data_IF_299950990732
#
_entry.id   IF_299950990732
#
_cell.length_a   1.000
_cell.length_b   1.000
_cell.length_c   1.000
_cell.angle_alpha   90.00
_cell.angle_beta   90.00
_cell.angle_gamma   90.00
#
_symmetry.space_group_name_H-M   'P 1'
#
loop_
_entity.id
_entity.type
_entity.pdbx_description
1 polymer ?
#
# COMPACT_ATOMS: atom_id res chain seq x y z
N UNK A 1 -13.37 25.12 -24.55
CA UNK A 1 -12.40 24.00 -24.05
C UNK A 1 -13.44 23.74 -22.44
N UNK A 2 -14.54 23.24 -22.79
CA UNK A 2 -15.44 22.52 -21.47
C UNK A 2 -14.34 22.09 -20.46
N UNK A 3 -14.46 22.57 -19.13
CA UNK A 3 -14.06 21.97 -18.07
C UNK A 3 -15.15 21.12 -17.72
N UNK A 4 -14.79 19.48 -18.14
CA UNK A 4 -16.09 19.16 -17.28
C UNK A 4 -15.92 18.56 -16.20
N UNK A 5 -16.91 19.26 -15.29
CA UNK A 5 -16.83 19.38 -13.79
C UNK A 5 -17.46 17.94 -13.73
N UNK A 6 -16.85 16.62 -12.77
CA UNK A 6 -17.43 15.53 -12.48
C UNK A 6 -18.78 15.94 -11.87
N UNK A 7 -19.62 15.74 -11.94
CA UNK A 7 -20.78 16.12 -11.03
C UNK A 7 -21.11 15.68 -9.67
N UNK A 8 -20.24 15.31 -9.42
CA UNK A 8 -20.06 14.75 -7.98
C UNK A 8 -18.78 15.11 -6.92
N UNK A 9 -17.54 16.03 -7.51
CA UNK A 9 -16.82 16.15 -6.71
C UNK A 9 -16.97 17.66 -6.36
N UNK A 10 -17.43 17.95 -5.12
CA UNK A 10 -17.59 19.62 -4.76
C UNK A 10 -16.36 20.29 -4.41
N UNK A 11 -16.00 19.28 -3.83
CA UNK A 11 -15.03 19.76 -2.85
C UNK A 11 -13.71 18.71 -2.43
N UNK A 12 -12.63 18.69 -2.89
CA UNK A 12 -11.66 17.54 -3.06
C UNK A 12 -10.23 18.03 -2.29
N UNK A 13 -9.64 17.72 -1.65
CA UNK A 13 -8.78 18.12 -0.09
C UNK A 13 -7.04 17.65 -1.32
N UNK A 14 -6.38 18.87 -1.36
CA UNK A 14 -5.26 18.94 -1.77
C UNK A 14 -4.40 17.08 -1.01
N UNK A 15 -3.40 16.84 -2.22
CA UNK A 15 -2.75 15.59 -1.84
C UNK A 15 -1.29 15.89 -2.07
N UNK A 16 -0.36 16.42 -0.73
CA UNK A 16 0.49 16.60 -0.89
C UNK A 16 2.02 16.42 -1.47
N UNK A 17 1.36 15.34 -2.02
CA UNK A 17 2.61 13.72 -2.70
C UNK A 17 2.97 14.46 -4.46
N UNK A 18 3.98 14.20 -4.70
CA UNK A 18 3.57 14.18 -6.05
C UNK A 18 3.96 12.39 -6.78
N UNK A 19 4.07 12.37 -8.03
CA UNK A 19 4.02 11.21 -8.93
C UNK A 19 5.16 11.23 -9.12
N UNK A 20 6.37 10.41 -8.51
CA UNK A 20 7.33 10.15 -9.55
C UNK A 20 7.72 8.96 -10.98
N UNK A 21 8.36 9.56 -11.38
CA UNK A 21 8.22 8.80 -12.89
C UNK A 21 9.25 8.07 -13.18
N UNK A 22 9.50 6.34 -13.01
CA UNK A 22 10.18 5.72 -13.07
C UNK A 22 11.23 5.68 -14.33
N UNK A 23 10.03 5.57 -15.50
CA UNK A 23 10.26 5.11 -16.92
C UNK A 23 9.10 5.66 -17.73
N UNK A 24 9.38 6.28 -18.50
CA UNK A 24 8.70 6.92 -19.66
C UNK A 24 9.38 6.36 -21.28
N UNK A 25 8.02 6.58 -22.18
CA UNK A 25 8.92 6.12 -23.97
C UNK A 25 7.65 6.98 -24.26
N UNK A 26 7.35 6.28 -25.67
CA UNK A 26 6.15 7.00 -26.62
C UNK A 26 4.61 6.81 -26.27
N UNK A 27 4.78 4.94 -25.60
CA UNK A 27 3.89 4.02 -25.56
C UNK A 27 3.73 4.26 -24.27
N UNK A 28 4.01 4.23 -23.06
CA UNK A 28 4.03 3.80 -21.48
C UNK A 28 4.73 5.08 -20.51
N UNK A 29 3.95 5.23 -19.40
CA UNK A 29 5.18 5.80 -18.48
C UNK A 29 5.01 4.72 -17.45
N UNK A 30 6.00 4.46 -16.23
CA UNK A 30 5.88 3.62 -15.47
C UNK A 30 6.28 4.95 -13.87
N UNK A 31 5.06 4.75 -12.99
CA UNK A 31 5.83 5.85 -11.98
C UNK A 31 5.53 4.82 -10.68
N UNK A 32 6.22 5.47 -10.07
CA UNK A 32 6.15 5.62 -8.09
C UNK A 32 4.92 6.31 -7.89
N UNK A 33 4.14 5.77 -7.61
CA UNK A 33 2.93 5.87 -7.07
C UNK A 33 3.14 6.62 -5.34
N UNK A 34 2.89 7.36 -4.68
CA UNK A 34 3.08 7.62 -3.27
C UNK A 34 2.07 6.94 -2.73
N UNK A 35 1.98 7.21 -1.06
CA UNK A 35 1.17 7.02 -0.48
C UNK A 35 -0.24 8.18 -0.52
N UNK A 36 -1.20 7.90 -0.26
CA UNK A 36 -2.43 8.39 0.11
C UNK A 36 -2.87 8.57 -1.22
N UNK A 37 -2.37 8.47 -2.69
CA UNK A 37 -2.87 9.06 -4.19
C UNK A 37 -3.48 7.87 -4.73
N UNK A 38 -5.08 8.09 -5.29
CA UNK A 38 -5.32 7.15 -5.37
C UNK A 38 -5.10 6.90 -6.85
N UNK A 39 -4.98 6.01 -7.64
CA UNK A 39 -4.41 5.78 -9.00
C UNK A 39 -5.43 6.19 -9.73
N UNK A 40 -6.95 5.77 -10.16
CA UNK A 40 -7.73 6.56 -10.97
C UNK A 40 -9.15 7.44 -10.02
N UNK A 41 -9.57 8.01 -10.40
CA UNK A 41 -10.82 8.74 -10.11
C UNK A 41 -11.71 7.83 -9.32
N UNK A 42 -12.45 7.97 -8.09
CA UNK A 42 -12.99 7.34 -7.42
C UNK A 42 -13.73 8.13 -5.86
N UNK A 43 -15.43 7.67 -5.56
CA UNK A 43 -15.64 8.31 -4.58
C UNK A 43 -15.61 10.13 -4.91
N UNK A 44 -15.06 10.30 -3.52
CA UNK A 44 -14.63 11.54 -3.58
C UNK A 44 -13.02 12.25 -4.39
N UNK A 45 -12.59 11.35 -5.07
CA UNK A 45 -11.30 11.43 -5.52
C UNK A 45 -11.69 11.98 -7.30
N UNK A 46 -11.07 12.82 -7.97
CA UNK A 46 -11.33 12.94 -9.49
C UNK A 46 -9.51 13.81 -9.72
N UNK A 47 -9.66 14.85 -9.68
CA UNK A 47 -8.18 15.75 -9.60
C UNK A 47 -7.08 15.10 -9.04
N UNK A 48 -7.40 15.12 -8.15
CA UNK A 48 -5.99 14.45 -6.81
C UNK A 48 -5.71 13.16 -6.85
N UNK A 49 -5.78 12.73 -8.17
CA UNK A 49 -5.95 10.77 -8.32
C UNK A 49 -4.02 11.01 -9.50
N UNK A 50 -3.37 9.80 -9.59
CA UNK A 50 -2.19 9.72 -10.38
C UNK A 50 -2.68 9.92 -11.88
N UNK A 51 -3.72 9.15 -11.96
CA UNK A 51 -4.13 8.91 -13.69
C UNK A 51 -4.63 10.71 -14.30
N UNK A 52 -5.41 11.48 -13.38
CA UNK A 52 -5.27 12.46 -13.81
C UNK A 52 -4.14 13.97 -13.89
N UNK A 53 -3.32 13.79 -12.72
CA UNK A 53 -1.93 14.28 -12.43
C UNK A 53 -1.25 14.12 -14.02
N UNK A 54 -1.30 13.02 -14.44
CA UNK A 54 -0.20 12.41 -15.43
C UNK A 54 -0.93 13.13 -17.04
N UNK A 55 -2.56 13.55 -17.09
CA UNK A 55 -3.09 13.46 -18.30
C UNK A 55 -2.90 15.00 -17.96
N UNK A 56 -2.77 15.71 -16.58
CA UNK A 56 -2.30 17.34 -16.84
C UNK A 56 -1.11 17.53 -17.22
N UNK A 57 -0.07 16.85 -16.35
CA UNK A 57 1.06 16.56 -17.11
C UNK A 57 1.66 16.73 -18.14
N UNK A 58 0.99 15.80 -19.04
CA UNK A 58 1.40 15.07 -20.12
C UNK A 58 0.59 15.87 -21.30
N UNK A 59 -0.48 16.61 -20.76
CA UNK A 59 -1.19 17.49 -21.31
C UNK A 59 -2.17 16.12 -22.61
N UNK A 60 -2.11 15.05 -22.65
CA UNK A 60 -2.47 13.85 -23.18
C UNK A 60 -3.69 12.92 -21.90
N UNK A 61 -4.87 12.94 -22.67
CA UNK A 61 -6.26 12.09 -21.91
C UNK A 61 -6.30 10.83 -22.54
N UNK A 62 -5.83 10.46 -23.75
CA UNK A 62 -5.52 8.85 -23.76
C UNK A 62 -4.30 7.71 -22.56
N UNK A 63 -4.14 8.51 -21.67
CA UNK A 63 -3.53 7.81 -20.68
C UNK A 63 -4.63 7.13 -20.12
N UNK A 64 -3.91 6.11 -19.80
CA UNK A 64 -4.87 4.85 -19.29
C UNK A 64 -3.89 4.17 -18.23
N UNK A 65 -4.32 3.49 -17.16
CA UNK A 65 -3.85 2.80 -16.50
C UNK A 65 -3.90 1.39 -16.80
N UNK A 66 -2.93 0.43 -16.42
CA UNK A 66 -2.75 -1.18 -17.05
C UNK A 66 -3.29 -1.71 -15.74
N UNK A 67 -2.74 -1.25 -15.09
CA UNK A 67 -3.36 -1.86 -13.47
C UNK A 67 -3.57 -0.78 -12.25
N UNK A 68 -4.26 -1.00 -11.13
CA UNK A 68 -4.32 -0.05 -10.02
C UNK A 68 -3.67 -0.70 -9.10
N UNK A 69 -2.90 -0.01 -7.83
CA UNK A 69 -2.67 0.17 -6.89
C UNK A 69 -4.19 1.37 -5.63
N UNK A 70 -4.40 0.41 -4.24
CA UNK A 70 -4.95 1.32 -3.70
C UNK A 70 -4.56 2.42 -3.28
N UNK A 71 -5.33 3.68 -2.88
CA UNK A 71 -5.13 4.69 -2.18
C UNK A 71 -4.12 4.93 -1.37
N UNK A 72 -4.19 4.13 -0.88
CA UNK A 72 -3.38 3.93 0.61
C UNK A 72 -1.95 3.23 0.61
N UNK A 73 -2.05 2.35 -0.44
CA UNK A 73 -0.85 1.78 -1.47
C UNK A 73 0.30 2.55 -1.88
N UNK A 74 1.51 2.25 -1.53
CA UNK A 74 2.44 2.82 -2.59
C UNK A 74 3.16 2.16 -3.65
N UNK A 75 4.31 2.75 -4.45
CA UNK A 75 4.84 2.13 -5.65
C UNK A 75 4.69 1.60 -6.91
N UNK A 76 4.94 0.87 -7.87
CA UNK A 76 5.08 1.01 -8.82
C UNK A 76 3.53 0.77 -9.67
N UNK A 77 3.59 1.79 -10.56
CA UNK A 77 2.29 1.74 -11.33
C UNK A 77 2.61 1.72 -12.83
N UNK A 78 2.00 1.46 -13.94
CA UNK A 78 1.89 1.16 -15.40
C UNK A 78 0.81 2.06 -16.13
N UNK A 79 1.10 2.66 -16.89
CA UNK A 79 0.00 3.36 -17.31
C UNK A 79 0.68 3.56 -19.71
N UNK A 80 -0.61 3.60 -19.85
CA UNK A 80 -0.21 3.59 -21.09
C UNK A 80 -0.89 4.54 -21.68
N UNK A 81 -0.08 5.55 -23.03
CA UNK A 81 0.00 6.61 -23.73
C UNK A 81 -0.76 5.89 -24.88
N UNK A 82 0.11 5.09 -25.65
CA UNK A 82 -0.64 4.47 -26.46
C UNK A 82 -2.16 3.83 -26.69
N UNK A 83 -3.46 4.13 -27.54
CA UNK A 83 -4.55 3.97 -27.38
C UNK A 83 -4.44 2.43 -28.15
N UNK A 84 -3.42 1.64 -28.84
CA UNK A 84 -3.86 0.88 -29.54
C UNK A 84 -3.00 -0.35 -28.98
N UNK A 85 -2.15 -0.16 -28.05
CA UNK A 85 -1.63 -0.97 -26.85
C UNK A 85 -2.59 -1.05 -25.15
N UNK A 86 -3.06 -0.22 -24.99
CA UNK A 86 -4.22 -0.48 -24.23
C UNK A 86 -4.65 -2.27 -23.74
N UNK A 87 -5.26 -2.63 -24.83
CA UNK A 87 -5.59 -4.15 -24.62
C UNK A 87 -4.74 -5.09 -24.10
N UNK A 88 -3.07 -4.81 -24.82
CA UNK A 88 -2.31 -5.81 -24.31
C UNK A 88 -1.62 -5.82 -22.75
N UNK A 89 -1.42 -4.09 -22.67
CA UNK A 89 -1.06 -4.01 -21.25
C UNK A 89 -1.84 -4.58 -20.26
N UNK A 90 -3.11 -4.57 -20.67
CA UNK A 90 -4.36 -4.70 -19.16
C UNK A 90 -4.48 -6.35 -19.35
N UNK A 91 -4.13 -7.01 -20.61
CA UNK A 91 -3.99 -8.71 -20.63
C UNK A 91 -2.91 -9.18 -19.90
N UNK A 92 -1.96 -8.46 -19.70
CA UNK A 92 -1.06 -8.73 -18.72
C UNK A 92 -1.00 -8.87 -17.17
N UNK A 93 -1.89 -8.25 -16.55
CA UNK A 93 -2.08 -8.38 -15.40
C UNK A 93 -3.86 -9.32 -15.24
N UNK A 94 -4.33 -9.03 -16.17
CA UNK A 94 -5.73 -10.03 -16.05
C UNK A 94 -5.33 -11.28 -15.86
N UNK A 95 -4.38 -11.94 -17.17
CA UNK A 95 -3.54 -13.34 -17.34
C UNK A 95 -2.87 -13.94 -16.42
N UNK A 96 -2.83 -13.15 -15.45
CA UNK A 96 -1.37 -12.95 -14.54
C UNK A 96 -0.10 -13.29 -14.93
N UNK A 97 0.31 -12.66 -15.99
CA UNK A 97 1.75 -12.32 -16.81
C UNK A 97 2.94 -11.35 -16.16
N UNK A 98 2.26 -11.32 -15.36
CA UNK A 98 3.57 -9.98 -14.80
C UNK A 98 3.63 -10.75 -13.10
N UNK A 99 4.55 -10.82 -12.61
CA UNK A 99 5.74 -10.71 -11.14
C UNK A 99 5.62 -9.59 -10.46
N UNK A 100 4.80 -9.60 -9.45
CA UNK A 100 4.51 -8.63 -8.35
C UNK A 100 5.14 -9.16 -7.59
N UNK A 101 6.19 -8.31 -6.79
CA UNK A 101 7.12 -8.35 -5.29
C UNK A 101 6.16 -6.55 -4.54
N UNK A 102 5.53 -6.99 -3.53
CA UNK A 102 5.36 -6.14 -2.26
C UNK A 102 6.37 -6.19 -1.13
N UNK A 103 6.21 -5.19 -0.72
CA UNK A 103 7.02 -5.06 0.94
C UNK A 103 6.21 -4.30 1.95
N UNK A 104 6.14 -4.94 2.90
CA UNK A 104 5.65 -4.12 4.13
C UNK A 104 6.16 -4.30 5.68
N UNK A 105 5.76 -3.18 6.37
CA UNK A 105 6.28 -3.56 7.67
C UNK A 105 5.15 -4.34 8.44
N UNK A 106 5.39 -5.26 9.60
CA UNK A 106 4.04 -5.77 10.30
C UNK A 106 4.91 -6.05 11.59
N UNK A 107 4.19 -6.37 12.39
CA UNK A 107 4.85 -6.99 13.73
C UNK A 107 5.62 -8.11 13.57
N UNK A 108 6.58 -7.93 14.14
CA UNK A 108 7.78 -9.62 14.63
C UNK A 108 7.57 -10.11 15.29
N UNK A 109 6.81 -10.78 15.14
CA UNK A 109 5.64 -11.99 15.84
C UNK A 109 5.20 -13.11 14.91
N UNK A 110 4.98 -13.99 16.14
CA UNK A 110 5.01 -15.48 15.69
C UNK A 110 3.66 -15.68 14.88
N UNK A 111 3.40 -16.23 13.69
CA UNK A 111 1.78 -16.49 12.75
C UNK A 111 1.01 -17.13 13.61
N UNK A 112 -0.38 -16.14 13.96
CA UNK A 112 -0.95 -16.52 14.91
C UNK A 112 -2.41 -16.67 14.20
N UNK A 113 -2.89 -17.53 13.47
CA UNK A 113 -4.03 -17.01 12.74
C UNK A 113 -5.43 -17.09 13.43
N UNK A 114 -6.04 -15.58 13.43
CA UNK A 114 -7.10 -15.01 13.76
C UNK A 114 -8.53 -15.51 13.11
N UNK A 115 -9.34 -16.57 13.28
CA UNK A 115 -10.60 -16.80 13.05
C UNK A 115 -10.76 -17.01 11.67
N UNK A 116 -9.68 -17.44 10.67
CA UNK A 116 -9.36 -17.92 9.44
C UNK A 116 -9.91 -18.51 8.93
N UNK A 117 -10.75 -18.62 7.65
CA UNK A 117 -11.54 -20.03 6.92
C UNK A 117 -10.17 -20.18 5.77
N UNK A 118 -9.06 -19.18 6.09
CA UNK A 118 -7.92 -19.92 4.98
C UNK A 118 -7.04 -20.54 5.02
N UNK A 119 -6.07 -20.94 4.45
CA UNK A 119 -5.01 -22.45 4.71
C UNK A 119 -3.79 -21.42 4.51
N UNK A 120 -3.41 -21.76 5.60
CA UNK A 120 -1.65 -21.09 5.68
C UNK A 120 -0.91 -22.35 5.47
N UNK A 121 0.11 -22.73 4.77
CA UNK A 121 1.17 -23.43 4.16
C UNK A 121 2.50 -23.20 4.65
N UNK A 122 3.52 -23.68 5.57
CA UNK A 122 4.86 -23.00 5.32
C UNK A 122 5.58 -24.29 4.31
N UNK A 123 6.42 -23.33 3.75
CA UNK A 123 7.10 -23.97 2.73
C UNK A 123 8.66 -24.36 2.15
N UNK A 124 8.97 -24.49 3.79
CA UNK A 124 10.21 -24.80 4.70
C UNK A 124 10.16 -25.09 5.69
N UNK A 125 9.52 -26.28 6.31
CA UNK A 125 9.16 -26.49 7.81
C UNK A 125 10.66 -27.17 8.32
N UNK A 126 10.99 -26.93 9.04
CA UNK A 126 10.34 -26.32 10.46
C UNK A 126 10.53 -24.87 10.40
N UNK A 127 10.58 -24.08 9.24
CA UNK A 127 10.63 -22.29 9.61
C UNK A 127 9.14 -22.05 9.36
N UNK A 128 9.02 -21.17 10.44
CA UNK A 128 7.58 -20.23 9.74
C UNK A 128 7.39 -19.67 8.32
N UNK A 129 8.34 -19.33 7.68
CA UNK A 129 8.58 -18.31 6.38
C UNK A 129 9.68 -19.38 5.55
N UNK A 130 9.40 -19.05 4.31
CA UNK A 130 8.51 -18.70 3.81
C UNK A 130 7.07 -19.52 3.83
N UNK A 131 5.59 -18.91 3.65
CA UNK A 131 4.56 -19.53 3.48
C UNK A 131 3.24 -18.75 2.39
N UNK A 132 2.80 -19.95 2.43
CA UNK A 132 2.07 -19.69 1.60
C UNK A 132 0.03 -19.48 2.06
N UNK A 133 -0.28 -18.06 1.94
CA UNK A 133 -1.83 -17.87 2.35
C UNK A 133 -3.01 -18.44 0.98
N UNK A 134 -3.84 -19.22 1.40
CA UNK A 134 -4.66 -18.96 0.61
C UNK A 134 -6.06 -18.97 1.18
N UNK A 135 -7.24 -18.32 0.48
CA UNK A 135 -8.25 -17.94 0.78
C UNK A 135 -9.39 -17.91 0.08
N UNK A 136 -11.09 -17.64 0.32
CA UNK A 136 -11.42 -17.09 -0.43
C UNK A 136 -11.57 -15.79 -0.13
N UNK A 137 -11.15 -14.78 -0.78
CA UNK A 137 -11.80 -13.12 -0.22
C UNK A 137 -12.90 -12.56 -1.16
N UNK A 138 -13.68 -12.14 -0.51
CA UNK A 138 -15.54 -11.12 -0.79
C UNK A 138 -14.97 -9.92 -0.35
N UNK A 139 -15.51 -9.21 -1.47
CA UNK A 139 -15.75 -7.49 -1.25
C UNK A 139 -17.36 -7.23 -1.72
N UNK A 140 -17.59 -6.82 -0.51
CA UNK A 140 -19.57 -6.25 -0.73
C UNK A 140 -19.53 -5.07 -1.13
N UNK A 141 -20.39 -4.43 -2.28
CA UNK A 141 -20.54 -3.36 -2.79
C UNK A 141 -21.17 -2.32 -1.42
N UNK A 142 -20.46 -1.24 -0.86
CA UNK A 142 -20.73 -0.34 -0.14
C UNK A 142 -20.06 -0.75 1.34
N UNK A 143 -19.57 -1.91 1.97
CA UNK A 143 -18.64 -2.27 2.44
C UNK A 143 -16.96 -1.70 2.37
N UNK A 144 -16.63 -1.12 3.15
CA UNK A 144 -15.34 -0.58 3.28
C UNK A 144 -14.22 -2.17 3.14
N UNK A 145 -14.20 -2.70 4.00
CA UNK A 145 -13.28 -3.78 4.01
C UNK A 145 -13.83 -5.07 2.72
N UNK A 146 -12.51 -5.97 2.68
CA UNK A 146 -12.96 -7.15 1.92
C UNK A 146 -12.56 -8.03 3.11
N UNK A 147 -12.94 -9.58 3.16
CA UNK A 147 -13.03 -10.19 4.16
C UNK A 147 -12.67 -12.06 3.59
N UNK A 148 -12.22 -13.05 4.60
CA UNK A 148 -12.25 -14.06 4.33
C UNK A 148 -13.73 -15.09 4.37
N UNK A 149 -13.91 -15.86 3.37
CA UNK A 149 -15.19 -16.76 3.28
C UNK A 149 -15.06 -17.79 3.59
N UNK A 150 -15.76 -18.78 3.57
CA UNK A 150 -15.46 -20.47 3.47
C UNK A 150 -16.34 -20.92 2.33
N UNK A 151 -15.71 -20.08 1.18
CA UNK A 151 -15.63 -20.94 -0.09
C UNK A 151 -14.47 -21.19 -0.89
N UNK A 152 -14.88 -21.36 -1.90
CA UNK A 152 -13.58 -21.86 -2.78
C UNK A 152 -12.61 -21.10 -2.90
N UNK A 153 -11.67 -21.39 -2.98
CA UNK A 153 -10.42 -20.51 -2.90
C UNK A 153 -9.88 -19.75 -4.00
N UNK A 154 -9.94 -18.26 -4.38
CA UNK A 154 -9.45 -17.18 -4.81
C UNK A 154 -8.55 -16.37 -4.89
N UNK A 155 -8.10 -16.19 -3.70
CA UNK A 155 -6.48 -15.42 -3.54
C UNK A 155 -5.83 -16.34 -2.98
N UNK A 156 -4.47 -16.18 -3.40
CA UNK A 156 -3.16 -16.69 -2.85
C UNK A 156 -2.01 -15.68 -3.28
N UNK A 157 -1.22 -16.10 -1.65
CA UNK A 157 -0.18 -14.86 -1.58
C UNK A 157 0.82 -15.90 -1.30
N UNK A 158 1.98 -15.63 -1.68
CA UNK A 158 3.54 -15.98 -0.73
C UNK A 158 3.90 -14.81 0.33
N UNK A 159 4.56 -15.61 1.10
CA UNK A 159 4.67 -14.34 2.15
C UNK A 159 6.02 -15.06 2.84
N UNK A 160 6.87 -13.93 2.82
CA UNK A 160 8.59 -14.23 3.44
C UNK A 160 9.29 -13.12 4.21
N UNK A 161 9.83 -13.46 4.50
CA UNK A 161 10.97 -12.33 5.34
C UNK A 161 11.62 -11.77 4.60
N UNK A 162 11.80 -10.23 4.54
CA UNK A 162 12.26 -9.32 3.38
C UNK A 162 14.04 -9.58 4.00
N UNK A 163 14.64 -9.63 2.82
CA UNK A 163 15.89 -9.41 3.31
C UNK A 163 16.63 -8.43 4.18
N UNK A 164 17.57 -8.66 4.91
CA UNK A 164 18.15 -8.47 5.53
C UNK A 164 18.42 -6.76 5.78
N UNK A 165 19.08 -6.63 4.78
CA UNK A 165 19.11 -4.51 4.11
C UNK A 165 17.66 -3.98 4.02
N UNK A 166 16.24 -4.70 4.29
CA UNK A 166 15.28 -4.05 4.26
C UNK A 166 14.83 -3.60 6.26
N UNK A 167 15.44 -5.10 6.69
CA UNK A 167 15.29 -5.27 7.82
C UNK A 167 15.85 -4.69 9.26
N UNK A 168 17.13 -3.89 8.23
CA UNK A 168 17.74 -3.33 9.05
C UNK A 168 18.19 -1.60 9.12
N UNK A 169 16.32 -0.95 7.98
CA UNK A 169 16.01 0.13 8.47
C UNK A 169 15.09 0.11 9.49
N UNK A 170 14.67 -0.93 10.03
CA UNK A 170 13.39 -1.50 10.98
C UNK A 170 14.05 -1.32 12.31
N UNK A 171 14.86 -1.35 11.90
CA UNK A 171 15.62 -2.03 13.57
C UNK A 171 16.46 -0.81 13.73
N UNK A 172 16.76 0.10 13.13
CA UNK A 172 17.83 1.26 13.06
C UNK A 172 17.01 2.09 13.97
N UNK A 173 15.88 2.45 13.12
CA UNK A 173 14.74 3.64 14.38
C UNK A 173 14.50 3.37 15.38
N UNK A 174 14.61 1.84 16.17
CA UNK A 174 14.57 1.28 17.12
C UNK A 174 15.33 1.53 18.33
N UNK A 175 16.86 1.90 17.67
CA UNK A 175 17.96 1.80 18.80
C UNK A 175 18.52 3.06 19.21
N UNK A 176 18.27 4.00 18.32
CA UNK A 176 18.74 5.62 18.75
C UNK A 176 18.37 6.44 19.71
N UNK A 177 19.17 6.17 20.98
CA UNK A 177 18.73 7.24 22.23
C UNK A 177 18.18 8.39 21.92
N UNK A 178 17.44 8.91 22.41
CA UNK A 178 16.68 10.16 22.69
C UNK A 178 17.73 10.62 23.72
N UNK A 179 18.72 11.25 23.68
CA UNK A 179 19.32 12.48 24.31
C UNK A 179 19.88 13.68 23.55
N UNK A 180 19.58 14.69 23.48
CA UNK A 180 19.85 15.91 23.89
C UNK A 180 18.28 16.93 24.02
N UNK A 181 18.70 17.50 25.56
CA UNK A 181 17.91 18.39 25.81
C UNK A 181 18.29 19.75 25.37
N UNK A 182 16.58 20.54 24.87
CA UNK A 182 16.72 21.94 24.84
C UNK A 182 16.23 22.47 25.39
N UNK A 183 16.79 23.74 25.53
CA UNK A 183 16.75 24.66 26.67
C UNK A 183 14.58 25.71 26.32
N UNK A 184 14.24 25.68 26.98
CA UNK A 184 13.09 26.57 27.43
C UNK A 184 12.68 27.74 27.09
N UNK A 185 11.57 28.20 26.52
CA UNK A 185 11.83 29.39 26.07
C UNK A 185 9.64 29.64 25.95
N UNK A 186 9.50 30.86 26.51
CA UNK A 186 8.13 30.56 27.26
C UNK A 186 6.90 31.17 26.76
N UNK A 187 5.63 30.69 26.95
CA UNK A 187 4.36 29.97 27.30
C UNK A 187 3.76 31.44 26.26
N UNK A 188 2.76 31.02 25.22
CA UNK A 188 0.96 31.44 25.50
C UNK A 188 0.16 30.48 25.18
N UNK A 189 -1.15 31.34 26.03
CA UNK A 189 -2.11 29.87 25.75
C UNK A 189 -2.70 29.76 25.29
N UNK A 190 -3.08 28.18 24.44
CA UNK A 190 -4.20 28.29 23.40
C UNK A 190 -5.15 27.09 24.38
N UNK A 191 -6.21 27.19 24.07
CA UNK A 191 -7.60 26.18 24.85
C UNK A 191 -7.41 24.59 24.75
N UNK A 192 -8.23 23.91 25.16
CA UNK A 192 -8.09 22.20 25.08
C UNK A 192 -8.77 22.18 24.08
N UNK A 193 -7.94 21.49 22.87
CA UNK A 193 -8.70 20.83 22.40
C UNK A 193 -8.43 19.27 22.12
N UNK A 194 -9.35 18.63 22.96
CA UNK A 194 -9.56 16.97 23.78
C UNK A 194 -9.05 16.45 22.60
N UNK A 195 -7.75 15.49 22.81
CA UNK A 195 -7.21 14.89 22.03
C UNK A 195 -8.47 13.74 21.76
N UNK A 196 -8.68 13.42 20.49
CA UNK A 196 -9.45 12.21 19.79
C UNK A 196 -8.84 10.80 20.53
N UNK A 197 -9.54 10.10 21.20
CA UNK A 197 -8.38 8.63 21.67
C UNK A 197 -8.39 7.99 20.50
N UNK A 198 -7.10 8.10 19.93
CA UNK A 198 -6.65 6.88 18.88
C UNK A 198 -6.91 5.76 19.23
N UNK A 199 -7.35 4.67 19.56
CA UNK A 199 -7.15 3.50 20.05
C UNK A 199 -5.85 2.78 18.80
N UNK A 200 -4.52 3.22 19.58
CA UNK A 200 -3.79 2.76 18.98
C UNK A 200 -3.62 1.02 19.33
N UNK A 201 -3.76 0.15 18.40
CA UNK A 201 -3.13 -1.20 18.67
C UNK A 201 -1.86 -1.66 19.27
N UNK A 202 -2.31 -2.22 20.68
CA UNK A 202 -0.64 -2.29 21.10
C UNK A 202 0.53 -3.38 19.99
N UNK A 203 1.32 -2.61 20.05
CA UNK A 203 2.12 -3.47 19.34
C UNK A 203 2.84 -4.76 20.23
N UNK A 204 2.75 -5.56 19.64
CA UNK A 204 3.25 -7.42 20.58
C UNK A 204 4.64 -6.31 20.92
N UNK A 205 5.41 -6.58 21.96
CA UNK A 205 6.27 -6.00 22.22
C UNK A 205 7.69 -7.02 21.63
N UNK A 206 7.57 -7.38 20.40
CA UNK A 206 8.35 -7.92 19.74
C UNK A 206 9.11 -7.40 18.55
N UNK A 207 8.49 -5.98 18.17
CA UNK A 207 9.06 -4.87 17.58
C UNK A 207 8.03 -5.02 16.25
N UNK A 208 9.13 -4.37 14.80
CA UNK A 208 8.93 -4.38 13.62
C UNK A 208 9.63 -5.91 12.84
N UNK A 209 8.93 -5.96 11.61
CA UNK A 209 9.83 -6.75 10.67
C UNK A 209 9.30 -6.35 9.54
N UNK A 210 10.02 -6.09 8.18
CA UNK A 210 9.85 -6.08 6.84
C UNK A 210 9.77 -7.52 6.33
N UNK A 211 8.48 -7.49 5.85
CA UNK A 211 7.76 -8.67 4.91
C UNK A 211 7.98 -8.56 3.56
N UNK A 212 7.95 -9.63 2.75
CA UNK A 212 7.83 -9.62 1.28
C UNK A 212 6.98 -10.52 0.90
N UNK A 213 6.17 -10.12 -0.25
CA UNK A 213 4.87 -10.75 -0.29
C UNK A 213 4.78 -10.92 -1.92
N UNK A 214 4.54 -11.50 -2.52
CA UNK A 214 3.87 -12.38 -3.73
C UNK A 214 2.31 -13.11 -4.16
N UNK A 215 2.00 -11.38 -4.80
CA UNK A 215 0.05 -11.95 -4.46
C UNK A 215 0.51 -12.66 -5.88
N UNK A 216 0.07 -13.85 -5.95
CA UNK A 216 -0.30 -14.96 -7.00
C UNK A 216 -1.98 -14.61 -8.34
N UNK A 217 -2.83 -13.91 -7.07
CA UNK A 217 -4.11 -13.17 -7.46
C UNK A 217 -4.03 -11.78 -7.50
N UNK A 218 -5.31 -10.74 -7.60
CA UNK A 218 -5.53 -9.69 -7.26
C UNK A 218 -6.44 -9.32 -7.17
N UNK A 219 -7.09 -9.35 -5.36
CA UNK A 219 -8.24 -9.54 -5.01
C UNK A 219 -7.74 -7.85 -3.93
N UNK A 220 -9.30 -7.23 -4.15
CA UNK A 220 -9.59 -6.00 -3.57
C UNK A 220 -9.24 -6.32 -2.45
N UNK A 221 -7.68 -5.44 -1.58
CA UNK A 221 -6.91 -5.69 -0.14
C UNK A 221 -6.73 -6.75 0.06
N UNK A 222 -6.21 -7.85 -0.70
CA UNK A 222 -5.69 -9.15 -0.73
C UNK A 222 -4.49 -9.23 0.23
N UNK A 223 -3.68 -8.42 -0.26
CA UNK A 223 -2.58 -8.59 0.75
C UNK A 223 -2.79 -8.21 2.53
N UNK A 224 -3.49 -7.03 2.72
CA UNK A 224 -4.00 -6.35 3.67
C UNK A 224 -4.55 -7.26 4.56
N UNK A 225 -5.89 -7.86 4.01
CA UNK A 225 -6.31 -9.16 4.80
C UNK A 225 -5.97 -10.66 4.78
N UNK A 226 -4.70 -10.66 4.09
CA UNK A 226 -3.69 -12.14 4.22
C UNK A 226 -3.13 -12.22 5.87
N UNK A 227 -2.62 -11.02 5.47
CA UNK A 227 -1.73 -10.32 6.47
C UNK A 227 -2.31 -10.20 7.97
N UNK A 228 -3.33 -9.38 8.06
CA UNK A 228 -4.59 -9.57 9.46
C UNK A 228 -4.59 -11.09 9.49
N UNK A 229 -4.82 -11.78 8.81
CA UNK A 229 -5.60 -13.42 8.90
C UNK A 229 -4.28 -13.96 9.39
N UNK A 230 -2.77 -13.62 9.28
CA UNK A 230 -1.80 -14.45 9.52
C UNK A 230 -1.36 -13.99 11.55
N UNK A 231 -2.36 -12.59 11.96
CA UNK A 231 -1.76 -11.72 13.11
C UNK A 231 -0.63 -11.10 12.84
N UNK A 232 -0.06 -10.22 11.73
CA UNK A 232 0.75 -9.53 11.09
C UNK A 232 -0.26 -8.37 10.71
N UNK A 233 -1.14 -7.63 11.18
CA UNK A 233 -1.24 -6.21 10.40
C UNK A 233 -0.37 -5.75 9.98
N UNK A 234 -0.38 -4.99 8.44
CA UNK A 234 0.45 -4.06 8.19
C UNK A 234 0.40 -2.54 8.89
N UNK A 235 1.55 -2.08 9.37
CA UNK A 235 1.70 -0.83 9.87
C UNK A 235 1.17 0.11 9.46
N UNK A 236 0.00 0.67 10.23
CA UNK A 236 -0.35 2.21 9.59
C UNK A 236 -2.05 1.80 8.63
N UNK A 237 -1.92 0.66 8.77
CA UNK A 237 -3.34 -0.22 7.89
C UNK A 237 -4.69 0.88 8.90
N UNK A 238 -5.32 1.30 8.31
CA UNK A 238 -6.67 2.07 8.89
C UNK A 238 -7.80 1.29 8.81
N UNK A 239 -8.09 0.07 8.03
CA UNK A 239 -9.28 -0.21 7.61
C UNK A 239 -9.01 -1.81 8.36
N UNK A 240 -7.68 -2.46 8.48
CA UNK A 240 -7.43 -3.54 9.12
C UNK A 240 -6.66 -4.30 10.70
N UNK A 241 -6.83 -4.40 11.63
CA UNK A 241 -7.77 -5.37 11.60
C UNK A 241 -9.00 -4.79 12.12
N UNK A 242 -9.18 -3.46 12.15
CA UNK A 242 -10.51 -2.71 12.21
C UNK A 242 -10.59 -1.01 11.43
N UNK A 243 -11.69 -0.89 11.19
CA UNK A 243 -11.72 0.49 10.62
C UNK A 243 -11.68 1.67 11.42
N UNK A 244 -10.77 2.31 10.90
CA UNK A 244 -10.46 3.56 11.91
C UNK A 244 -10.52 4.59 11.29
N UNK A 245 -12.07 5.63 11.68
CA UNK A 245 -12.12 6.79 11.55
C UNK A 245 -10.94 7.92 11.57
N UNK A 246 -10.82 8.52 10.06
CA UNK A 246 -9.36 9.58 9.67
C UNK A 246 -9.59 10.43 9.10
N UNK A 247 -10.08 11.71 9.71
CA UNK A 247 -9.91 12.48 8.19
C UNK A 247 -8.83 12.61 7.01
N UNK A 248 -9.84 12.69 5.65
CA UNK A 248 -8.95 12.24 4.44
C UNK A 248 -7.87 13.05 4.06
N UNK A 249 -7.59 14.20 4.62
CA UNK A 249 -5.97 15.10 5.06
C UNK A 249 -5.62 14.57 6.18
N UNK A 250 -5.64 13.53 6.60
CA UNK A 250 -4.69 13.01 7.40
C UNK A 250 -3.66 12.10 6.63
N UNK A 251 -2.74 12.41 6.49
CA UNK A 251 -1.25 12.08 6.28
C UNK A 251 -0.33 11.27 7.04
N UNK A 252 -0.31 11.52 7.89
CA UNK A 252 0.61 11.25 9.39
C UNK A 252 1.36 10.04 9.60
N UNK A 253 0.14 8.60 9.27
CA UNK A 253 0.38 7.39 9.08
C UNK A 253 0.32 6.82 7.98
N UNK A 254 0.90 6.72 7.28
CA UNK A 254 0.98 5.92 5.97
C UNK A 254 0.84 4.45 5.97
N UNK A 255 0.38 3.86 4.96
CA UNK A 255 0.12 2.38 5.09
C UNK A 255 1.53 1.39 4.94
N UNK A 256 1.97 1.34 5.60
CA UNK A 256 3.85 0.58 5.48
C UNK A 256 3.48 -0.80 4.26
N UNK A 257 2.92 -0.40 3.24
CA UNK A 257 2.82 -1.25 2.43
C UNK A 257 2.94 -0.69 0.26
N UNK A 258 4.46 -1.25 0.30
CA UNK A 258 4.92 -0.74 -1.06
C UNK A 258 4.62 -1.65 -2.09
N UNK A 259 4.51 -1.63 -3.59
CA UNK A 259 4.84 -2.54 -4.29
C UNK A 259 5.75 -2.45 -5.21
N UNK A 260 6.90 -3.08 -4.80
CA UNK A 260 8.12 -2.82 -4.78
C UNK A 260 8.87 -2.93 -5.92
N UNK A 261 8.49 -4.01 -6.48
CA UNK A 261 9.14 -4.97 -7.76
C UNK A 261 7.98 -5.16 -8.97
N UNK A 262 8.10 -4.71 -10.16
CA UNK A 262 6.75 -5.30 -11.19
C UNK A 262 7.79 -5.63 -12.12
N UNK A 263 7.56 -7.27 -12.81
CA UNK A 263 8.60 -7.87 -13.91
C UNK A 263 7.61 -8.22 -14.90
N UNK A 264 7.67 -8.09 -15.86
CA UNK A 264 6.58 -8.56 -16.91
C UNK A 264 7.86 -8.69 -18.44
N UNK A 265 7.24 -9.04 -19.36
CA UNK A 265 7.56 -9.27 -20.81
C UNK A 265 6.76 -8.31 -21.59
N UNK A 266 7.50 -7.57 -22.13
CA UNK A 266 7.11 -6.39 -22.90
C UNK A 266 6.33 -6.98 -24.17
N UNK A 267 4.94 -6.77 -24.17
CA UNK A 267 3.94 -7.48 -25.22
C UNK A 267 4.17 -6.61 -26.56
N UNK A 268 5.46 -5.50 -26.81
CA UNK A 268 5.65 -4.67 -28.24
C UNK A 268 6.66 -5.50 -28.69
N UNK A 269 7.50 -5.84 -27.92
CA UNK A 269 8.81 -6.61 -28.21
C UNK A 269 9.70 -7.28 -27.83
N UNK A 270 8.55 -8.23 -26.58
CA UNK A 270 9.21 -9.26 -26.09
C UNK A 270 10.45 -9.44 -25.11
N UNK A 271 11.01 -7.85 -24.56
CA UNK A 271 11.74 -7.81 -24.16
C UNK A 271 11.65 -7.93 -22.27
N UNK A 272 12.29 -8.34 -21.71
CA UNK A 272 12.01 -8.49 -20.11
C UNK A 272 12.41 -7.04 -19.73
N UNK A 273 10.95 -6.37 -19.16
CA UNK A 273 11.06 -5.40 -18.04
C UNK A 273 10.88 -5.87 -16.79
N UNK A 274 11.88 -4.61 -15.74
CA UNK A 274 12.04 -4.36 -14.67
C UNK A 274 11.79 -3.49 -13.68
N UNK A 275 11.02 -2.91 -12.99
CA UNK A 275 11.05 -1.69 -13.00
C UNK A 275 10.41 -1.95 -10.66
N UNK A 276 11.19 -1.12 -10.47
CA UNK A 276 11.29 -0.63 -8.88
C UNK A 276 11.09 0.40 -8.01
N UNK A 277 9.99 0.42 -7.39
CA UNK A 277 10.12 1.42 -6.24
C UNK A 277 10.62 2.21 -5.38
N UNK A 278 10.62 3.21 -5.44
CA UNK A 278 12.23 3.90 -4.47
C UNK A 278 11.12 4.32 -2.71
N UNK A 279 9.94 4.38 -3.03
CA UNK A 279 9.29 4.64 -1.87
C UNK A 279 9.76 3.93 -0.97
N UNK A 280 10.32 5.04 0.49
CA UNK A 280 11.10 3.83 1.59
C UNK A 280 10.05 3.14 2.04
N UNK A 281 10.27 2.13 2.96
CA UNK A 281 9.39 1.80 4.09
C UNK A 281 9.76 2.22 5.68
N UNK A 282 8.84 3.09 6.20
CA UNK A 282 9.48 3.89 7.36
C UNK A 282 8.41 3.65 8.40
N UNK A 283 8.83 3.98 9.67
CA UNK A 283 8.18 3.95 10.83
C UNK A 283 7.73 5.09 11.06
N UNK A 284 6.88 5.91 11.20
CA UNK A 284 6.53 6.83 11.21
C UNK A 284 7.01 7.74 12.42
N UNK A 285 6.97 8.86 12.57
CA UNK A 285 7.90 9.82 13.49
C UNK A 285 6.48 9.86 14.93
N UNK A 286 5.48 10.16 14.60
CA UNK A 286 4.73 9.60 15.50
C UNK A 286 4.69 8.39 16.49
N UNK A 287 5.13 7.18 16.00
CA UNK A 287 5.54 6.02 16.56
C UNK A 287 5.61 5.34 17.56
N UNK A 288 7.21 5.99 17.93
CA UNK A 288 8.13 5.67 19.33
C UNK A 288 7.41 6.61 20.51
N UNK A 289 6.25 8.12 20.22
CA UNK A 289 5.79 8.45 20.97
C UNK A 289 4.55 7.42 21.60
N UNK A 290 3.65 6.45 20.79
CA UNK A 290 2.63 5.73 21.18
C UNK A 290 3.53 4.52 21.91
N UNK A 291 4.42 4.15 22.19
CA UNK A 291 5.08 3.23 22.77
C UNK A 291 4.87 3.55 24.23
N UNK A 292 5.22 5.09 24.68
CA UNK A 292 5.30 5.19 26.07
C UNK A 292 4.01 4.92 26.30
N UNK A 293 2.59 4.78 26.19
CA UNK A 293 1.31 4.78 26.45
C UNK A 293 0.75 3.68 26.48
N UNK A 294 1.48 2.55 25.97
CA UNK A 294 0.66 1.29 26.49
C UNK A 294 1.98 0.23 27.70
#
# INVERSE_FOLDING_TARGET
MSSGHHRWVVDEPAIPFDVGILYEDADIIVVDKPHFLPTTPRGMWYRQTALMRLRSMYHDDAITPAHRLDRATAGVVVFVRNPALRGAFQMLFQNRQVHKTYECLAPLAPVRERRSVGITEPLAPPRAFPLRRRSHITKLRGVIQAFEEPEAINACTLVDIADDQTAQIAQTVLTTPTAQSVPTAPTAPSAPTAPSAHLVMPLAPWGLRAYRLEPLTGKTHQLRVHMNALGLPILGDDIYPRLMDRPYDDFSMPLQLVARELRFIDPRDGTPRVFRSQVPLEVPTGWSALRSLA
#
